data_IF_943272812373
#
_entry.id   IF_943272812373
#
_cell.length_a   1.000
_cell.length_b   1.000
_cell.length_c   1.000
_cell.angle_alpha   90.00
_cell.angle_beta   90.00
_cell.angle_gamma   90.00
#
_symmetry.space_group_name_H-M   'P 1'
#
loop_
_entity.id
_entity.type
_entity.pdbx_description
1 polymer ?
#
# COMPACT_ATOMS: atom_id res chain seq x y z
N UNK A 1 17.51 -38.94 -70.21
CA UNK A 1 16.08 -37.81 -69.53
C UNK A 1 16.16 -38.11 -67.90
N UNK A 2 16.91 -37.05 -67.32
CA UNK A 2 17.21 -36.84 -65.91
C UNK A 2 16.30 -35.51 -65.90
N UNK A 3 15.31 -35.63 -64.81
CA UNK A 3 14.37 -34.80 -64.14
C UNK A 3 15.22 -34.41 -62.80
N UNK A 4 14.96 -33.21 -62.71
CA UNK A 4 15.67 -32.95 -61.34
C UNK A 4 14.59 -31.90 -60.64
N UNK A 5 14.43 -32.33 -59.48
CA UNK A 5 13.49 -31.93 -58.51
C UNK A 5 13.85 -31.10 -57.72
N UNK A 6 13.83 -29.87 -57.65
CA UNK A 6 14.09 -28.29 -57.38
C UNK A 6 13.22 -28.33 -55.48
N UNK A 7 14.00 -28.84 -54.77
CA UNK A 7 13.56 -28.92 -53.34
C UNK A 7 13.53 -26.89 -52.56
N UNK A 8 12.86 -26.24 -52.74
CA UNK A 8 12.49 -25.36 -52.01
C UNK A 8 12.23 -25.41 -50.66
N UNK A 9 13.71 -25.24 -49.74
CA UNK A 9 13.87 -24.77 -47.89
C UNK A 9 12.63 -23.64 -47.67
N UNK A 10 11.65 -23.48 -47.82
CA UNK A 10 11.10 -22.16 -46.45
C UNK A 10 11.73 -22.38 -45.19
N UNK A 11 12.80 -21.59 -44.93
CA UNK A 11 13.54 -21.43 -43.86
C UNK A 11 12.17 -20.05 -42.87
N UNK A 12 11.62 -21.43 -41.72
CA UNK A 12 10.37 -20.25 -41.18
C UNK A 12 11.13 -20.01 -39.83
N UNK A 13 11.66 -18.53 -39.64
CA UNK A 13 12.65 -17.66 -38.75
C UNK A 13 11.31 -17.70 -37.35
N UNK A 14 11.39 -18.02 -36.97
CA UNK A 14 10.78 -18.45 -35.42
C UNK A 14 11.99 -17.11 -34.59
N UNK A 15 10.84 -16.15 -34.67
CA UNK A 15 11.10 -14.61 -34.20
C UNK A 15 11.21 -15.39 -32.24
N UNK A 16 12.20 -14.88 -31.90
CA UNK A 16 12.50 -15.55 -30.15
C UNK A 16 11.56 -14.16 -29.70
N UNK A 17 11.03 -14.37 -28.79
CA UNK A 17 10.70 -13.75 -28.01
C UNK A 17 11.52 -12.12 -27.44
N UNK A 18 12.04 -11.01 -27.62
CA UNK A 18 12.74 -10.02 -26.89
C UNK A 18 12.36 -9.97 -25.63
N UNK A 19 12.97 -10.58 -24.79
CA UNK A 19 12.66 -10.52 -23.66
C UNK A 19 12.87 -8.53 -23.52
N UNK A 20 11.73 -8.23 -22.72
CA UNK A 20 11.62 -6.91 -22.02
C UNK A 20 12.89 -7.03 -21.57
N UNK A 21 13.81 -5.73 -21.55
CA UNK A 21 14.49 -5.30 -20.60
C UNK A 21 13.36 -4.47 -19.73
N UNK A 22 14.27 -5.34 -18.36
CA UNK A 22 13.69 -4.71 -17.05
C UNK A 22 14.38 -3.57 -17.09
N UNK A 23 13.87 -2.29 -17.06
CA UNK A 23 14.51 -1.52 -16.30
C UNK A 23 14.54 -1.38 -14.86
N UNK A 24 16.19 -1.29 -14.80
CA UNK A 24 16.48 -1.16 -13.62
C UNK A 24 15.94 -0.12 -12.51
N UNK A 25 15.12 -0.62 -11.49
CA UNK A 25 15.22 0.67 -10.99
C UNK A 25 16.02 2.13 -10.39
N UNK A 26 15.07 2.28 -10.96
CA UNK A 26 15.98 3.84 -10.20
C UNK A 26 15.99 3.78 -8.57
N UNK A 27 17.81 4.39 -8.52
CA UNK A 27 18.11 4.39 -6.68
C UNK A 27 17.97 5.95 -6.59
N UNK A 28 17.74 5.90 -5.21
CA UNK A 28 17.57 6.83 -4.44
C UNK A 28 18.41 8.56 -4.63
N UNK A 29 19.52 8.04 -4.91
CA UNK A 29 20.86 9.18 -5.38
C UNK A 29 20.84 9.59 -6.95
N UNK A 30 20.50 8.51 -7.38
CA UNK A 30 20.10 8.75 -8.93
C UNK A 30 18.97 9.76 -9.72
N UNK A 31 17.76 9.80 -8.55
CA UNK A 31 16.87 10.77 -8.42
C UNK A 31 16.97 12.06 -7.57
N UNK A 32 17.14 11.95 -6.81
CA UNK A 32 17.29 12.91 -5.32
C UNK A 32 18.57 13.61 -4.94
N UNK A 33 18.88 14.97 -4.90
CA UNK A 33 19.80 15.48 -4.68
C UNK A 33 20.26 15.42 -3.72
N UNK A 34 21.62 15.86 -2.86
CA UNK A 34 22.27 15.14 -1.32
C UNK A 34 21.98 14.11 -0.94
N UNK A 35 21.14 13.34 -1.13
CA UNK A 35 21.49 11.98 -0.49
C UNK A 35 22.89 11.26 0.03
N UNK A 36 22.96 11.25 1.33
CA UNK A 36 24.03 10.59 1.92
C UNK A 36 23.98 9.87 3.12
N UNK A 37 22.79 9.37 3.25
CA UNK A 37 22.82 8.22 3.90
C UNK A 37 21.19 7.77 2.67
N UNK A 38 20.94 6.30 2.96
CA UNK A 38 20.50 5.45 2.29
C UNK A 38 20.14 5.76 0.71
N UNK A 39 21.48 5.03 0.73
CA UNK A 39 22.35 5.13 -0.50
C UNK A 39 21.80 4.11 -1.59
N UNK A 40 21.27 4.05 -2.42
CA UNK A 40 21.27 2.42 -3.59
C UNK A 40 20.23 1.68 -2.71
N UNK A 41 18.91 2.42 -2.63
CA UNK A 41 17.51 1.90 -2.20
C UNK A 41 16.66 2.22 -3.42
N UNK A 42 15.92 1.65 -3.92
CA UNK A 42 14.63 1.85 -4.76
C UNK A 42 14.50 3.55 -4.55
N UNK A 43 13.66 3.83 -5.46
CA UNK A 43 13.19 5.50 -4.89
C UNK A 43 11.60 5.15 -4.30
N UNK A 44 11.17 4.29 -4.59
CA UNK A 44 9.79 3.91 -3.46
C UNK A 44 9.95 3.71 -2.49
N UNK A 45 11.59 2.68 -2.16
CA UNK A 45 11.69 2.33 -0.52
C UNK A 45 12.09 3.85 0.19
N UNK A 46 13.15 4.41 -0.35
CA UNK A 46 13.42 5.88 0.05
C UNK A 46 11.73 6.88 0.35
N UNK A 47 11.26 7.26 -0.55
CA UNK A 47 9.94 7.98 -0.06
C UNK A 47 9.01 7.00 0.77
N UNK A 48 9.12 5.55 1.00
CA UNK A 48 8.44 4.90 2.58
C UNK A 48 9.57 5.10 3.90
N UNK A 49 10.57 5.49 3.42
CA UNK A 49 11.55 5.71 4.33
C UNK A 49 11.49 7.30 5.13
N UNK A 50 10.62 7.88 4.45
CA UNK A 50 10.75 9.84 4.95
C UNK A 50 9.25 9.53 5.29
N UNK A 51 8.46 8.39 4.84
CA UNK A 51 6.96 8.52 5.73
C UNK A 51 7.56 8.03 7.01
N UNK A 52 8.43 7.00 7.62
CA UNK A 52 8.75 6.44 8.35
C UNK A 52 9.35 7.35 9.60
N UNK A 53 10.06 8.43 8.96
CA UNK A 53 10.78 9.63 9.46
C UNK A 53 9.56 10.72 10.31
N UNK A 54 8.58 10.79 9.40
CA UNK A 54 7.17 11.74 9.61
C UNK A 54 6.78 11.33 10.87
N UNK A 55 5.83 9.88 10.56
CA UNK A 55 5.68 9.57 11.73
C UNK A 55 6.07 9.11 12.84
N UNK A 56 6.98 8.43 12.88
CA UNK A 56 8.20 8.54 13.72
C UNK A 56 8.29 9.60 14.82
N UNK A 57 8.54 11.14 14.22
CA UNK A 57 8.88 11.92 15.13
C UNK A 57 7.54 13.41 14.94
N UNK A 58 6.58 12.31 14.34
CA UNK A 58 5.32 13.51 15.00
C UNK A 58 5.27 14.12 14.06
N UNK A 59 6.69 14.31 12.72
CA UNK A 59 6.18 15.47 11.73
C UNK A 59 5.50 15.24 10.33
N UNK A 60 5.96 16.92 9.71
CA UNK A 60 6.00 16.55 8.36
C UNK A 60 6.96 16.91 7.46
N UNK A 61 7.16 16.72 6.26
CA UNK A 61 8.06 17.69 5.15
C UNK A 61 8.38 18.72 5.44
N UNK A 62 7.74 19.55 6.33
CA UNK A 62 8.34 20.87 5.99
C UNK A 62 9.04 21.13 7.52
N UNK A 63 9.05 20.29 8.46
CA UNK A 63 10.19 20.33 9.83
C UNK A 63 11.41 20.10 9.12
N UNK A 64 11.25 19.09 8.10
CA UNK A 64 13.18 18.90 7.75
C UNK A 64 13.76 19.10 6.40
N UNK A 65 12.57 19.67 5.60
CA UNK A 65 12.62 20.42 3.93
C UNK A 65 12.23 21.72 4.25
N UNK A 66 13.54 22.20 3.71
CA UNK A 66 13.22 24.01 3.97
C UNK A 66 12.16 24.30 2.35
N UNK A 67 11.46 25.14 2.76
CA UNK A 67 9.88 25.48 2.53
C UNK A 67 8.89 24.44 1.68
N UNK A 68 8.53 23.04 2.13
CA UNK A 68 8.23 22.37 2.13
C UNK A 68 6.58 22.60 2.00
N UNK A 69 5.64 22.22 1.61
CA UNK A 69 4.87 22.53 1.01
C UNK A 69 4.13 24.08 0.18
N UNK A 70 5.07 24.44 -0.07
CA UNK A 70 5.14 25.73 -0.85
C UNK A 70 5.88 25.07 -2.24
N UNK A 71 5.67 26.52 -3.26
CA UNK A 71 6.33 26.43 -4.68
C UNK A 71 7.90 27.01 -4.54
N UNK A 72 8.59 27.39 -3.17
CA UNK A 72 9.58 27.30 -2.78
C UNK A 72 10.71 26.24 -2.33
N UNK A 73 10.09 25.62 -2.63
CA UNK A 73 10.56 24.34 -1.87
C UNK A 73 12.28 23.66 -2.53
N UNK A 74 13.47 23.49 -1.47
CA UNK A 74 14.42 23.10 -1.61
C UNK A 74 14.19 21.82 -0.93
N UNK A 75 14.47 20.97 -1.57
CA UNK A 75 14.66 19.55 -1.05
C UNK A 75 16.03 18.92 -0.67
N UNK A 76 17.07 19.82 -1.64
CA UNK A 76 18.38 19.55 -1.43
C UNK A 76 19.47 20.39 -0.08
N UNK A 77 18.39 21.20 0.46
CA UNK A 77 18.86 21.90 1.77
C UNK A 77 19.22 21.27 2.83
N UNK A 78 20.48 21.77 3.08
CA UNK A 78 21.08 20.96 4.65
C UNK A 78 20.42 21.92 5.95
N UNK A 79 18.83 21.36 6.18
CA UNK A 79 18.68 21.80 7.32
C UNK A 79 19.30 21.28 9.14
N UNK A 80 19.17 21.71 9.88
CA UNK A 80 19.37 21.46 11.17
C UNK A 80 18.60 20.34 11.42
N UNK A 81 17.70 19.76 11.39
CA UNK A 81 16.71 18.89 11.53
C UNK A 81 17.15 17.71 10.73
N UNK A 82 17.42 17.65 9.25
CA UNK A 82 17.72 16.69 8.21
C UNK A 82 19.44 16.51 8.31
N UNK A 83 20.23 17.42 9.35
CA UNK A 83 21.32 16.76 10.03
C UNK A 83 21.58 15.52 11.02
N UNK A 84 20.38 15.96 11.72
CA UNK A 84 20.07 15.41 12.64
C UNK A 84 19.66 13.76 12.33
N UNK A 85 19.10 13.66 11.36
CA UNK A 85 17.77 12.98 10.81
C UNK A 85 19.18 11.75 10.48
N UNK A 86 20.01 12.40 9.47
CA UNK A 86 21.31 11.70 8.69
C UNK A 86 22.23 10.78 10.22
N UNK A 87 22.11 11.57 11.12
CA UNK A 87 23.25 11.19 12.34
C UNK A 87 22.34 9.94 13.38
N UNK A 88 21.09 10.01 12.91
CA UNK A 88 20.34 9.05 13.64
C UNK A 88 20.26 7.87 13.14
N UNK A 89 19.92 7.92 11.59
CA UNK A 89 19.71 6.78 10.39
C UNK A 89 21.01 5.71 10.83
N UNK A 90 22.66 6.95 10.73
CA UNK A 90 23.68 5.80 11.60
C UNK A 90 24.05 5.29 12.39
N UNK A 91 22.95 5.75 13.43
CA UNK A 91 23.31 5.19 14.80
C UNK A 91 22.36 4.55 14.87
N UNK A 92 21.00 3.88 13.99
CA UNK A 92 19.93 2.83 14.35
C UNK A 92 20.64 1.71 13.47
N UNK A 93 21.55 2.28 12.55
CA UNK A 93 21.84 1.32 11.79
C UNK A 93 22.87 0.43 12.20
N UNK A 94 23.80 1.03 13.16
CA UNK A 94 25.09 0.86 13.77
C UNK A 94 24.70 -0.08 14.99
N UNK A 95 23.34 0.46 15.45
CA UNK A 95 22.58 -0.18 16.68
C UNK A 95 22.41 -1.94 16.03
N UNK A 96 21.61 -1.88 14.95
CA UNK A 96 21.11 -2.61 14.53
C UNK A 96 22.15 -4.28 14.18
N UNK A 97 23.34 -3.40 13.37
CA UNK A 97 24.44 -3.69 13.08
C UNK A 97 25.02 -4.90 14.56
N UNK A 98 25.35 -4.04 14.77
CA UNK A 98 26.36 -4.21 16.39
C UNK A 98 25.73 -5.17 17.45
N UNK A 99 24.80 -4.60 17.35
CA UNK A 99 24.02 -6.03 18.75
C UNK A 99 23.02 -6.58 18.13
N UNK A 100 22.53 -6.78 16.89
CA UNK A 100 21.26 -7.78 16.57
C UNK A 100 21.76 -8.36 15.00
N UNK A 101 22.80 -8.43 14.78
CA UNK A 101 23.79 -9.16 13.45
C UNK A 101 23.15 -8.81 12.14
N UNK A 102 22.81 -7.58 11.97
CA UNK A 102 21.95 -6.71 11.09
C UNK A 102 20.09 -7.03 10.79
N UNK A 103 20.24 -7.54 12.08
CA UNK A 103 18.40 -7.66 12.07
C UNK A 103 17.81 -6.29 12.64
N UNK A 104 17.10 -6.15 11.75
CA UNK A 104 16.23 -4.76 12.08
C UNK A 104 15.29 -4.91 13.38
N UNK A 105 16.07 -4.61 14.51
CA UNK A 105 15.28 -4.59 15.95
C UNK A 105 14.89 -3.56 16.58
N UNK A 106 16.16 -2.38 15.93
CA UNK A 106 15.65 -1.31 16.50
C UNK A 106 15.47 -0.03 15.36
N UNK A 107 14.70 0.20 15.38
CA UNK A 107 13.93 1.51 14.51
C UNK A 107 13.77 2.70 14.79
N UNK A 108 13.11 4.15 14.38
CA UNK A 108 12.72 5.47 14.74
C UNK A 108 11.85 5.40 15.34
N UNK A 109 11.26 4.53 15.44
CA UNK A 109 9.54 4.33 16.15
C UNK A 109 10.29 3.73 17.71
N UNK A 110 10.65 2.61 17.51
CA UNK A 110 11.08 2.33 18.90
C UNK A 110 11.45 3.29 19.43
N UNK A 111 12.14 4.14 19.34
CA UNK A 111 13.05 4.92 20.01
C UNK A 111 11.45 6.33 20.47
N UNK A 112 11.04 6.84 19.35
CA UNK A 112 10.94 8.01 19.46
C UNK A 112 8.53 8.39 19.53
N UNK A 113 8.03 7.13 19.20
CA UNK A 113 6.38 6.53 19.00
C UNK A 113 5.60 8.14 19.02
N UNK A 114 5.74 8.81 17.54
CA UNK A 114 5.36 9.46 17.36
C UNK A 114 5.72 11.12 17.94
N UNK A 115 7.11 11.15 18.98
CA UNK A 115 7.49 12.48 19.01
C UNK A 115 8.69 12.84 18.54
N UNK A 116 9.30 14.29 18.69
CA UNK A 116 10.15 14.88 18.52
C UNK A 116 11.42 14.19 19.11
N UNK A 117 11.03 14.04 20.53
CA UNK A 117 12.14 13.36 21.48
C UNK A 117 11.40 11.83 22.40
N UNK A 118 12.57 11.01 22.48
CA UNK A 118 11.87 9.87 22.71
C UNK A 118 11.42 10.18 24.32
N UNK A 119 10.62 9.44 25.13
CA UNK A 119 10.35 9.71 26.42
C UNK A 119 11.26 8.96 26.96
N UNK A 120 11.68 9.59 27.95
CA UNK A 120 12.40 8.89 29.16
C UNK A 120 12.50 8.37 29.95
N UNK A 121 11.03 8.94 30.54
CA UNK A 121 10.01 8.28 31.30
C UNK A 121 8.84 7.63 31.42
N UNK A 122 8.65 6.49 31.94
CA UNK A 122 7.03 5.95 32.01
C UNK A 122 6.42 6.60 31.92
N UNK A 123 4.85 6.62 31.11
CA UNK A 123 3.40 6.99 31.55
C UNK A 123 2.98 5.60 31.98
N UNK A 124 2.66 6.50 33.32
CA UNK A 124 1.64 4.99 34.25
C UNK A 124 0.37 4.69 33.53
N UNK A 125 -0.52 5.38 32.22
CA UNK A 125 -1.43 4.97 31.50
C UNK A 125 -0.31 3.57 30.74
N UNK A 126 0.34 3.69 30.40
CA UNK A 126 0.99 2.69 29.21
C UNK A 126 1.77 1.40 30.29
N UNK A 127 1.87 1.58 31.66
CA UNK A 127 2.10 0.66 32.31
C UNK A 127 0.88 0.00 33.13
N UNK A 128 -0.39 0.31 33.07
CA UNK A 128 -1.46 0.14 34.13
C UNK A 128 -2.79 -0.37 32.57
N UNK A 129 -2.64 0.82 31.43
CA UNK A 129 -3.50 0.92 30.57
C UNK A 129 -3.25 -0.87 29.60
N UNK A 130 -4.60 -0.69 29.23
CA UNK A 130 -4.47 -1.73 27.76
C UNK A 130 -3.35 -1.97 27.05
N UNK A 131 -2.86 -2.90 27.51
CA UNK A 131 -1.66 -3.26 25.98
C UNK A 131 -1.39 -2.65 24.88
N UNK A 132 -0.54 -1.65 24.21
CA UNK A 132 -0.38 -1.71 23.03
C UNK A 132 -0.39 -3.04 22.08
N UNK A 133 -1.52 -3.21 20.84
CA UNK A 133 -0.75 -4.24 20.09
C UNK A 133 0.15 -3.75 19.12
N UNK A 134 1.18 -4.39 19.57
CA UNK A 134 2.23 -4.00 17.67
C UNK A 134 1.59 -5.33 16.66
N UNK A 135 1.11 -4.11 15.74
CA UNK A 135 0.57 -4.87 14.67
C UNK A 135 1.42 -5.55 13.58
N UNK A 136 2.38 -4.73 13.86
CA UNK A 136 3.28 -5.79 12.82
C UNK A 136 4.12 -7.54 13.23
N UNK A 137 3.48 -7.80 14.37
CA UNK A 137 4.27 -8.74 15.24
C UNK A 137 3.51 -10.16 14.42
N UNK A 138 4.54 -10.66 13.87
CA UNK A 138 4.38 -12.36 12.99
C UNK A 138 3.55 -13.29 14.31
N UNK A 139 2.25 -13.16 14.42
CA UNK A 139 0.94 -13.74 14.94
C UNK A 139 1.66 -15.53 14.78
N UNK A 140 1.47 -15.79 15.98
CA UNK A 140 1.59 -17.48 16.39
C UNK A 140 0.06 -17.91 16.42
N UNK A 141 -0.54 -19.10 15.59
CA UNK A 141 -1.60 -19.77 16.23
C UNK A 141 -1.99 -19.99 17.26
N UNK A 142 -3.01 -19.33 17.64
CA UNK A 142 -3.82 -19.18 19.04
C UNK A 142 -4.23 -20.45 19.21
N UNK A 143 -3.91 -21.03 20.59
CA UNK A 143 -5.29 -22.33 20.85
C UNK A 143 -6.29 -21.92 20.92
N UNK A 144 -7.40 -22.63 20.83
CA UNK A 144 -8.87 -22.46 20.88
C UNK A 144 -9.49 -21.98 19.80
N UNK A 145 -8.94 -21.03 19.12
CA UNK A 145 -9.27 -20.26 17.68
C UNK A 145 -10.01 -21.10 16.61
N UNK A 146 -10.59 -20.62 15.67
CA UNK A 146 -10.92 -21.18 14.29
C UNK A 146 -9.96 -20.95 13.86
N UNK A 147 -9.43 -22.37 12.94
CA UNK A 147 -8.74 -22.01 12.05
C UNK A 147 -9.25 -21.12 10.65
N UNK A 148 -8.14 -20.33 10.26
CA UNK A 148 -7.78 -19.58 9.35
C UNK A 148 -8.93 -20.04 7.90
N UNK A 149 -8.85 -21.32 7.85
CA UNK A 149 -9.98 -21.46 6.58
C UNK A 149 -11.62 -21.48 7.22
N UNK A 150 -11.81 -21.99 8.16
CA UNK A 150 -13.18 -21.41 8.67
C UNK A 150 -13.49 -19.92 8.59
N UNK A 151 -12.61 -19.50 8.86
CA UNK A 151 -12.86 -17.52 8.90
C UNK A 151 -12.86 -16.99 7.45
N UNK A 152 -12.18 -17.49 7.11
CA UNK A 152 -11.99 -17.30 5.15
C UNK A 152 -13.45 -17.76 4.48
N UNK A 153 -14.15 -18.81 4.81
CA UNK A 153 -14.90 -19.60 4.31
C UNK A 153 -16.29 -18.95 4.40
N UNK A 154 -16.14 -18.63 5.89
CA UNK A 154 -17.36 -17.73 6.34
C UNK A 154 -17.81 -16.54 5.45
N UNK A 155 -16.17 -15.82 5.66
CA UNK A 155 -16.21 -14.52 4.36
C UNK A 155 -16.65 -14.59 3.05
N UNK A 156 -15.82 -15.50 2.41
CA UNK A 156 -16.25 -15.85 0.92
C UNK A 156 -18.05 -16.62 0.87
N UNK A 157 -18.73 -17.48 1.91
CA UNK A 157 -19.99 -17.44 1.77
C UNK A 157 -20.58 -16.54 1.95
N UNK A 158 -20.29 -15.14 2.97
CA UNK A 158 -20.90 -14.17 3.16
C UNK A 158 -21.17 -13.09 2.16
N UNK A 159 -19.67 -13.42 1.06
CA UNK A 159 -20.13 -12.12 0.24
C UNK A 159 -20.44 -12.96 -1.41
N UNK A 160 -20.76 -13.72 -1.55
CA UNK A 160 -21.46 -14.94 -2.38
C UNK A 160 -21.40 -15.87 -2.66
N UNK A 161 -20.02 -16.66 -2.11
CA UNK A 161 -20.01 -17.88 -2.71
C UNK A 161 -19.27 -18.13 -3.41
N UNK A 162 -18.63 -19.28 -3.45
CA UNK A 162 -17.19 -19.94 -4.46
C UNK A 162 -17.14 -19.65 -5.62
N UNK A 163 -18.80 -20.72 -6.35
CA UNK A 163 -19.46 -20.40 -7.63
C UNK A 163 -19.45 -19.08 -7.99
N UNK A 164 -19.60 -17.88 -7.39
CA UNK A 164 -20.34 -16.74 -8.20
C UNK A 164 -18.89 -15.92 -7.97
N UNK A 165 -18.14 -15.82 -7.11
CA UNK A 165 -16.83 -15.35 -6.80
C UNK A 165 -15.34 -15.84 -7.95
N UNK A 166 -16.10 -17.33 -8.29
CA UNK A 166 -14.99 -17.91 -9.67
C UNK A 166 -15.75 -17.05 -10.89
N UNK A 167 -16.84 -16.72 -10.74
CA UNK A 167 -17.39 -16.13 -11.97
C UNK A 167 -17.15 -14.56 -12.40
N UNK A 168 -16.38 -13.77 -11.32
CA UNK A 168 -15.97 -12.80 -11.38
C UNK A 168 -14.97 -12.64 -12.05
N UNK A 169 -14.37 -11.90 -13.38
CA UNK A 169 -13.69 -11.93 -14.29
C UNK A 169 -12.96 -10.79 -14.50
N UNK A 170 -13.83 -9.76 -14.21
CA UNK A 170 -13.52 -8.10 -14.21
C UNK A 170 -14.37 -7.32 -13.67
N UNK A 171 -13.96 -6.33 -13.05
CA UNK A 171 -14.62 -5.12 -12.64
C UNK A 171 -14.15 -3.47 -13.10
N UNK A 172 -15.31 -2.72 -13.59
CA UNK A 172 -15.04 -1.49 -13.22
C UNK A 172 -16.01 -0.92 -11.68
N UNK A 173 -15.35 0.22 -11.45
CA UNK A 173 -15.95 1.06 -10.53
C UNK A 173 -15.29 2.81 -10.55
N UNK A 174 -16.84 3.66 -10.35
CA UNK A 174 -16.35 4.63 -10.38
C UNK A 174 -16.94 5.45 -9.01
N UNK A 175 -16.08 6.36 -8.45
CA UNK A 175 -16.43 7.30 -7.28
C UNK A 175 -16.10 8.39 -7.25
N UNK A 176 -15.68 8.43 -5.58
CA UNK A 176 -15.09 10.06 -5.58
C UNK A 176 -14.06 9.52 -4.08
N UNK A 177 -13.00 10.53 -4.33
CA UNK A 177 -11.66 10.45 -3.24
C UNK A 177 -12.05 11.85 -2.76
N UNK A 178 -11.75 11.71 -1.28
CA UNK A 178 -12.10 13.24 -0.21
C UNK A 178 -10.61 13.80 -0.74
N UNK A 179 -9.54 12.83 -0.61
CA UNK A 179 -8.22 13.76 -0.41
C UNK A 179 -7.60 12.95 -0.12
N UNK A 180 -6.55 13.16 -0.71
CA UNK A 180 -5.22 12.97 -0.30
C UNK A 180 -4.59 13.82 1.40
N UNK A 181 -4.36 13.31 2.24
CA UNK A 181 -4.05 13.94 3.55
C UNK A 181 -3.93 15.84 3.41
N UNK A 182 -4.32 16.77 3.27
CA UNK A 182 -4.26 17.98 3.79
C UNK A 182 -4.17 18.89 2.64
N UNK A 183 -4.21 18.06 1.50
CA UNK A 183 -3.85 19.19 0.07
C UNK A 183 -5.23 19.06 -0.81
N UNK A 184 -6.19 19.57 0.35
CA UNK A 184 -7.49 20.03 0.30
C UNK A 184 -8.41 19.48 -1.66
N UNK A 185 -9.45 19.50 -1.39
CA UNK A 185 -10.24 18.69 -2.47
C UNK A 185 -10.48 17.31 -2.96
N UNK A 186 -11.11 16.53 -3.04
CA UNK A 186 -11.35 15.44 -3.99
C UNK A 186 -11.37 15.37 -5.25
N UNK A 187 -11.17 13.87 -5.84
CA UNK A 187 -10.47 13.38 -7.13
C UNK A 187 -12.17 12.67 -7.43
N UNK A 188 -12.27 12.91 -9.24
CA UNK A 188 -12.96 11.35 -9.38
C UNK A 188 -12.35 10.19 -9.53
N UNK A 189 -12.75 8.93 -8.92
CA UNK A 189 -11.90 7.30 -9.34
C UNK A 189 -12.63 6.82 -9.92
N UNK A 190 -11.45 6.00 -10.49
CA UNK A 190 -12.03 5.43 -11.54
C UNK A 190 -11.15 3.73 -11.26
N UNK A 191 -12.12 2.46 -10.75
CA UNK A 191 -10.62 1.42 -10.68
C UNK A 191 -11.39 0.40 -11.87
N UNK A 192 -9.93 -0.22 -12.14
CA UNK A 192 -10.19 -1.43 -13.37
C UNK A 192 -9.88 -2.28 -12.77
N UNK A 193 -10.33 -3.57 -12.51
CA UNK A 193 -9.79 -4.80 -11.97
C UNK A 193 -10.00 -6.01 -13.07
N UNK A 194 -8.77 -6.82 -13.89
CA UNK A 194 -9.36 -7.86 -14.57
C UNK A 194 -8.47 -8.60 -13.73
N UNK A 195 -9.08 -10.08 -13.85
CA UNK A 195 -8.46 -11.96 -12.84
C UNK A 195 -7.43 -11.62 -14.05
N UNK A 196 -6.02 -12.59 -13.88
CA UNK A 196 -6.57 -13.03 -11.98
C UNK A 196 -5.62 -11.57 -11.09
N UNK A 197 -5.15 -11.00 -11.95
CA UNK A 197 -4.44 -10.02 -11.02
C UNK A 197 -3.93 -8.83 -11.41
N UNK A 198 -4.90 -8.32 -12.48
CA UNK A 198 -4.20 -6.95 -12.63
C UNK A 198 -5.38 -5.60 -12.49
N UNK A 199 -4.69 -4.05 -12.08
CA UNK A 199 -5.91 -3.75 -11.52
C UNK A 199 -5.35 -2.30 -11.69
N UNK A 200 -6.02 -1.16 -11.70
CA UNK A 200 -5.93 -0.21 -12.27
C UNK A 200 -6.51 0.38 -11.29
N UNK A 201 -6.31 2.23 -10.62
CA UNK A 201 -7.13 3.03 -9.66
C UNK A 201 -6.16 4.23 -10.24
N UNK A 202 -7.37 5.23 -10.70
CA UNK A 202 -6.86 6.68 -10.94
C UNK A 202 -7.77 7.28 -10.65
N UNK A 203 -7.36 8.33 -9.92
CA UNK A 203 -7.98 9.15 -9.05
C UNK A 203 -7.65 10.45 -10.28
N UNK A 204 -8.79 11.42 -11.19
CA UNK A 204 -8.47 12.73 -11.67
C UNK A 204 -9.27 13.86 -10.86
N UNK A 205 -8.16 15.02 -10.98
CA UNK A 205 -8.71 16.64 -9.92
C UNK A 205 -9.03 17.88 -11.03
N UNK A 206 -10.28 17.30 -11.22
CA UNK A 206 -11.12 18.14 -12.54
C UNK A 206 -10.50 19.82 -12.01
N UNK A 207 -10.89 19.76 -10.83
CA UNK A 207 -10.64 21.03 -10.36
C UNK A 207 -9.55 21.43 -9.81
N UNK A 208 -8.41 21.02 -10.14
CA UNK A 208 -6.96 21.21 -9.64
C UNK A 208 -6.05 20.49 -10.59
N UNK A 209 -6.32 20.87 -12.09
CA UNK A 209 -5.44 20.18 -13.21
C UNK A 209 -4.34 20.39 -13.32
N UNK A 210 -3.82 21.24 -12.45
CA UNK A 210 -1.93 21.57 -12.41
C UNK A 210 -1.86 20.66 -11.37
N UNK A 211 -2.43 20.08 -10.61
CA UNK A 211 -1.61 18.40 -9.57
C UNK A 211 -1.34 17.54 -9.70
N UNK A 212 -1.72 17.08 -11.59
CA UNK A 212 -1.73 15.70 -12.11
C UNK A 212 -2.73 14.79 -11.39
N UNK A 213 -2.62 14.00 -11.93
CA UNK A 213 -3.55 12.64 -11.53
C UNK A 213 -3.00 11.93 -10.49
N UNK A 214 -3.62 11.14 -9.44
CA UNK A 214 -3.13 10.36 -8.90
C UNK A 214 -3.27 8.22 -9.76
N UNK A 215 -2.15 8.18 -9.92
CA UNK A 215 -2.68 6.64 -10.30
C UNK A 215 -1.55 5.59 -9.59
N UNK A 216 -2.43 4.08 -9.61
CA UNK A 216 -1.94 3.26 -9.06
C UNK A 216 -1.96 2.51 -9.61
N UNK A 217 -0.98 1.53 -10.87
CA UNK A 217 -1.30 0.43 -11.73
C UNK A 217 -0.81 -0.79 -11.30
N UNK A 218 -1.04 -1.70 -11.64
CA UNK A 218 -0.39 -3.42 -11.67
C UNK A 218 -1.26 -3.97 -13.03
N UNK A 219 0.29 -4.25 -13.28
CA UNK A 219 -0.47 -5.47 -14.74
C UNK A 219 -0.37 -6.49 -14.99
N UNK A 220 0.15 -7.66 -13.62
CA UNK A 220 0.68 -8.78 -13.34
C UNK A 220 1.99 -9.01 -13.36
N UNK A 221 2.60 -8.34 -14.08
CA UNK A 221 4.25 -7.93 -13.76
C UNK A 221 4.84 -6.96 -12.76
N UNK A 222 4.31 -5.73 -13.15
CA UNK A 222 5.04 -4.69 -13.06
C UNK A 222 3.78 -3.74 -12.74
N UNK A 223 4.48 -2.23 -11.67
CA UNK A 223 3.75 -1.67 -11.15
C UNK A 223 4.01 -0.92 -10.86
N UNK A 224 3.13 1.17 -11.62
CA UNK A 224 3.26 2.38 -11.38
C UNK A 224 2.90 2.96 -10.60
N UNK A 225 3.11 4.15 -10.04
CA UNK A 225 2.39 4.97 -9.18
C UNK A 225 3.06 6.67 -9.42
N UNK A 226 2.12 7.59 -9.40
CA UNK A 226 2.04 8.44 -9.91
C UNK A 226 1.44 9.26 -8.40
N UNK A 227 1.98 10.29 -7.88
CA UNK A 227 0.68 11.36 -6.57
C UNK A 227 1.07 12.66 -7.20
N UNK A 228 0.03 13.19 -6.65
CA UNK A 228 -0.43 14.17 -7.26
C UNK A 228 0.87 15.35 -6.36
N UNK A 229 1.40 16.63 -6.94
CA UNK A 229 2.41 17.41 -6.24
C UNK A 229 3.51 17.01 -5.98
N UNK A 230 3.83 15.62 -6.20
CA UNK A 230 5.00 14.80 -6.43
C UNK A 230 6.02 15.92 -7.20
N UNK A 231 7.66 15.86 -6.58
CA UNK A 231 8.84 16.30 -7.73
C UNK A 231 9.00 14.39 -8.53
N UNK A 232 8.15 13.60 -8.40
CA UNK A 232 9.01 12.29 -9.39
C UNK A 232 8.26 12.26 -10.52
N UNK A 233 6.59 12.88 -10.58
CA UNK A 233 5.64 12.21 -11.69
C UNK A 233 5.19 10.52 -11.32
N UNK A 234 5.62 9.92 -12.83
CA UNK A 234 5.34 8.62 -12.41
C UNK A 234 6.59 7.91 -11.87
N UNK A 235 6.41 6.35 -11.40
CA UNK A 235 7.53 5.53 -10.83
C UNK A 235 7.48 4.48 -10.84
N UNK A 236 8.43 3.53 -11.10
CA UNK A 236 7.98 2.26 -11.20
C UNK A 236 8.34 1.58 -9.68
N UNK A 237 7.21 0.66 -8.99
CA UNK A 237 6.93 0.10 -7.85
C UNK A 237 7.77 -1.29 -7.64
N UNK A 238 8.73 -1.30 -6.30
CA UNK A 238 9.76 -2.10 -6.35
C UNK A 238 9.66 -2.89 -5.18
N UNK A 239 10.31 -4.14 -5.13
CA UNK A 239 9.96 -4.49 -3.38
C UNK A 239 8.85 -4.95 -2.79
N UNK A 240 8.93 -4.58 -1.81
CA UNK A 240 7.82 -4.50 -0.94
C UNK A 240 6.71 -3.90 -1.27
N UNK A 241 6.49 -2.70 -2.02
CA UNK A 241 5.64 -1.91 -2.50
C UNK A 241 5.12 -2.70 -4.02
N UNK A 242 5.84 -3.40 -4.65
CA UNK A 242 5.16 -4.28 -6.12
C UNK A 242 4.55 -5.46 -5.57
N UNK A 243 5.21 -5.89 -4.70
CA UNK A 243 4.21 -6.77 -4.20
C UNK A 243 3.09 -6.57 -3.12
N UNK A 244 2.81 -5.62 -2.81
CA UNK A 244 1.92 -5.19 -2.19
C UNK A 244 0.78 -4.12 -3.18
N UNK A 245 0.83 -3.46 -4.57
CA UNK A 245 0.15 -3.50 -5.62
C UNK A 245 -0.19 -5.16 -6.25
N UNK A 246 0.56 -5.75 -6.38
CA UNK A 246 0.29 -7.13 -6.75
C UNK A 246 -1.07 -7.93 -5.64
N UNK A 247 -0.78 -7.52 -4.34
CA UNK A 247 -1.72 -7.96 -3.29
C UNK A 247 -2.94 -7.38 -3.31
N UNK A 248 -2.60 -6.25 -3.67
CA UNK A 248 -4.36 -5.32 -3.87
C UNK A 248 -4.87 -5.79 -5.12
N UNK A 249 -4.26 -6.06 -6.13
CA UNK A 249 -5.15 -6.35 -7.18
C UNK A 249 -5.28 -8.10 -7.08
N UNK A 250 -4.93 -8.94 -6.76
CA UNK A 250 -5.09 -10.42 -6.59
C UNK A 250 -6.65 -10.30 -5.66
N UNK A 251 -6.75 -9.85 -4.45
CA UNK A 251 -7.51 -9.37 -3.55
C UNK A 251 -8.75 -8.77 -3.94
N UNK A 252 -8.36 -8.36 -4.76
CA UNK A 252 -9.94 -7.55 -5.84
C UNK A 252 -10.53 -8.66 -6.44
N UNK A 253 -10.29 -10.32 -6.32
CA UNK A 253 -10.74 -11.31 -6.71
C UNK A 253 -11.03 -12.54 -5.53
N UNK A 254 -11.79 -11.55 -4.64
CA UNK A 254 -11.41 -12.52 -3.15
C UNK A 254 -11.70 -13.97 -2.83
N UNK A 255 -11.84 -14.81 -4.10
CA UNK A 255 -12.31 -16.34 -4.19
C UNK A 255 -10.55 -16.97 -4.38
N UNK A 256 -9.29 -15.88 -4.33
CA UNK A 256 -8.42 -16.28 -4.68
C UNK A 256 -7.37 -16.66 -3.27
N UNK A 257 -8.33 -15.66 -2.02
CA UNK A 257 -7.42 -14.93 -1.18
C UNK A 257 -6.24 -16.26 -0.36
N UNK A 258 -6.50 -17.87 -0.42
CA UNK A 258 -5.79 -19.09 -0.08
C UNK A 258 -4.75 -19.02 -0.87
N UNK A 259 -4.74 -18.37 -2.39
CA UNK A 259 -3.88 -18.68 -3.03
C UNK A 259 -2.48 -17.34 -3.43
N UNK A 260 -3.79 -16.61 -2.89
CA UNK A 260 -2.39 -15.22 -2.31
C UNK A 260 -1.85 -15.63 -0.96
N UNK A 261 -2.11 -15.53 -0.34
CA UNK A 261 -1.52 -15.67 1.21
C UNK A 261 -1.48 -17.17 1.63
N UNK A 262 -0.27 -17.31 2.10
CA UNK A 262 0.11 -18.66 2.69
C UNK A 262 0.86 -18.85 4.27
N UNK A 263 0.63 -19.91 4.93
CA UNK A 263 1.11 -19.69 5.92
C UNK A 263 0.08 -19.02 7.44
N UNK A 264 -1.20 -18.95 6.90
CA UNK A 264 -2.67 -18.30 7.59
C UNK A 264 -2.38 -18.98 9.26
N UNK A 265 -2.34 -18.10 10.07
CA UNK A 265 -2.15 -17.81 11.57
C UNK A 265 -3.94 -16.92 11.77
N UNK A 266 -4.03 -18.05 12.74
CA UNK A 266 -5.30 -16.62 13.74
C UNK A 266 -4.93 -16.41 14.80
N UNK A 267 -5.16 -15.05 15.48
CA UNK A 267 -4.70 -14.69 16.54
C UNK A 267 -6.18 -14.99 17.68
N UNK A 268 -6.02 -14.18 18.61
CA UNK A 268 -6.90 -14.01 19.73
C UNK A 268 -8.14 -12.70 18.80
N UNK A 269 -9.33 -13.18 19.13
CA UNK A 269 -10.62 -11.61 18.32
C UNK A 269 -10.00 -10.04 19.21
N UNK A 270 -9.99 -9.26 18.39
CA UNK A 270 -9.26 -7.67 19.03
C UNK A 270 -10.50 -7.03 18.74
N UNK A 271 -10.60 -5.65 19.71
CA UNK A 271 -11.62 -4.78 19.04
C UNK A 271 -10.83 -3.78 18.29
N UNK A 272 -11.14 -3.54 17.09
CA UNK A 272 -11.10 -2.21 16.27
C UNK A 272 -11.82 -1.13 16.17
N UNK A 273 -11.40 -0.32 15.99
CA UNK A 273 -12.21 1.03 15.66
C UNK A 273 -11.58 1.51 14.21
N UNK A 274 -12.67 2.06 13.19
CA UNK A 274 -12.52 2.42 12.17
C UNK A 274 -11.59 4.03 12.30
N UNK A 275 -10.47 4.27 11.30
CA UNK A 275 -9.50 5.06 11.50
C UNK A 275 -10.42 6.08 10.91
N UNK A 276 -10.08 7.57 11.65
CA UNK A 276 -10.98 8.78 11.55
C UNK A 276 -10.62 9.07 9.57
N UNK A 277 -11.87 9.16 9.05
CA UNK A 277 -11.54 9.50 7.79
C UNK A 277 -11.00 10.98 7.13
N UNK A 278 -10.44 11.64 6.22
CA UNK A 278 -9.73 12.67 5.76
C UNK A 278 -10.97 13.41 6.62
N UNK A 279 -10.60 14.92 6.99
CA UNK A 279 -11.38 16.11 7.47
C UNK A 279 -11.27 17.00 6.28
N UNK A 280 -11.97 18.05 5.67
CA UNK A 280 -11.94 19.10 4.57
C UNK A 280 -11.46 19.92 5.68
N UNK A 281 -11.15 20.16 6.79
CA UNK A 281 -10.50 20.63 8.05
C UNK A 281 -8.76 20.68 8.09
N UNK A 282 -8.64 21.64 7.05
CA UNK A 282 -6.87 21.95 7.31
C UNK A 282 -6.15 21.77 8.54
N UNK A 283 -5.28 21.06 8.76
CA UNK A 283 -4.20 20.58 9.88
C UNK A 283 -4.36 21.25 10.80
N UNK A 284 -4.64 20.40 12.04
CA UNK A 284 -4.09 19.97 13.43
C UNK A 284 -4.36 18.55 13.68
N UNK A 285 -3.23 17.61 13.83
CA UNK A 285 -3.11 16.62 14.34
C UNK A 285 -4.46 16.27 15.63
N UNK A 286 -5.03 17.31 16.42
CA UNK A 286 -5.61 17.24 17.88
C UNK A 286 -7.20 17.09 17.52
N UNK A 287 -7.82 17.00 16.26
CA UNK A 287 -9.29 16.67 15.75
C UNK A 287 -8.74 15.42 16.06
N UNK A 288 -8.83 14.59 17.26
CA UNK A 288 -9.68 13.27 16.90
C UNK A 288 -11.26 13.56 17.43
N UNK A 289 -11.98 13.26 16.40
CA UNK A 289 -13.41 12.88 16.25
C UNK A 289 -13.85 11.90 15.24
N UNK A 290 -13.95 10.87 14.67
CA UNK A 290 -15.28 10.52 14.99
C UNK A 290 -15.04 9.16 15.14
N UNK A 291 -15.18 8.46 16.63
CA UNK A 291 -15.07 7.25 17.07
C UNK A 291 -15.91 5.91 16.02
N UNK A 292 -15.58 5.71 15.51
CA UNK A 292 -16.18 4.80 15.27
C UNK A 292 -16.93 3.68 15.43
N UNK A 293 -17.46 2.65 15.07
CA UNK A 293 -18.21 1.69 15.82
C UNK A 293 -16.89 1.02 16.15
N UNK A 294 -16.81 0.48 17.41
CA UNK A 294 -15.81 -0.75 18.05
C UNK A 294 -16.75 -2.02 17.23
N UNK A 295 -15.72 -2.92 17.01
CA UNK A 295 -16.34 -4.18 16.55
C UNK A 295 -15.05 -5.24 16.71
N UNK A 296 -15.58 -6.24 16.91
CA UNK A 296 -14.92 -7.39 17.59
C UNK A 296 -14.56 -8.43 16.23
N UNK A 297 -13.02 -8.25 16.08
CA UNK A 297 -12.77 -9.10 14.58
C UNK A 297 -11.76 -10.19 15.04
N UNK A 298 -12.24 -11.34 13.97
CA UNK A 298 -11.00 -12.30 14.01
C UNK A 298 -10.55 -11.70 12.93
N UNK A 299 -8.26 -12.36 13.46
CA UNK A 299 -7.63 -11.67 12.88
C UNK A 299 -6.95 -13.09 12.12
N UNK A 300 -6.45 -12.76 11.19
CA UNK A 300 -5.81 -13.60 10.36
C UNK A 300 -4.40 -13.20 9.91
N UNK A 301 -3.54 -13.60 9.80
CA UNK A 301 -2.29 -13.30 9.59
C UNK A 301 -1.58 -14.53 8.48
N UNK A 302 -1.43 -13.77 7.30
CA UNK A 302 -0.32 -14.36 5.99
C UNK A 302 0.77 -13.92 5.35
N UNK A 303 1.45 -15.05 4.43
CA UNK A 303 2.50 -14.29 4.23
C UNK A 303 2.54 -14.29 2.55
N UNK A 304 2.45 -13.54 1.40
CA UNK A 304 2.36 -13.78 0.03
C UNK A 304 3.65 -14.72 0.15
N UNK A 305 3.88 -15.30 -1.16
CA UNK A 305 4.76 -16.21 -1.96
C UNK A 305 6.18 -15.37 -1.84
N UNK A 306 6.19 -13.98 -1.84
CA UNK A 306 7.32 -13.04 -2.61
C UNK A 306 8.00 -12.95 -0.52
N UNK A 307 7.31 -13.07 0.67
CA UNK A 307 7.19 -12.79 2.02
C UNK A 307 6.62 -11.38 2.53
N UNK A 308 5.86 -11.02 1.75
CA UNK A 308 5.38 -9.42 2.10
C UNK A 308 4.15 -9.72 3.53
N UNK A 309 4.62 -9.15 4.97
CA UNK A 309 3.19 -10.00 5.70
C UNK A 309 1.98 -9.13 5.35
N UNK A 310 0.48 -9.59 5.50
CA UNK A 310 -0.75 -9.11 5.33
C UNK A 310 -1.42 -9.24 6.43
N UNK A 311 -2.09 -8.57 7.23
CA UNK A 311 -3.06 -9.13 8.65
C UNK A 311 -4.56 -8.91 7.95
N UNK A 312 -5.57 -9.43 7.59
CA UNK A 312 -6.80 -9.16 7.88
C UNK A 312 -7.57 -9.61 8.39
N UNK A 313 -8.75 -8.68 9.09
CA UNK A 313 -9.16 -8.43 10.11
C UNK A 313 -10.65 -8.89 9.44
N UNK A 314 -11.66 -10.16 10.34
CA UNK A 314 -12.90 -10.11 9.51
C UNK A 314 -13.91 -9.92 10.71
N UNK A 315 -14.86 -9.18 10.20
CA UNK A 315 -16.02 -8.73 11.49
C UNK A 315 -16.49 -10.17 12.17
N UNK A 316 -16.55 -10.69 13.21
CA UNK A 316 -17.18 -11.54 13.64
C UNK A 316 -18.35 -11.78 13.53
N UNK A 317 -19.20 -10.97 13.80
CA UNK A 317 -20.84 -11.31 13.26
C UNK A 317 -20.87 -11.12 12.27
N UNK A 318 -20.54 -9.96 11.20
CA UNK A 318 -21.13 -10.28 9.66
C UNK A 318 -20.22 -11.14 9.31
N UNK A 319 -18.99 -11.50 9.55
CA UNK A 319 -17.63 -12.23 8.55
C UNK A 319 -17.22 -11.36 7.18
N UNK A 320 -17.17 -10.61 7.28
CA UNK A 320 -17.15 -9.24 6.07
C UNK A 320 -15.84 -9.16 6.82
N UNK A 321 -14.74 -8.98 5.41
CA UNK A 321 -13.27 -8.25 5.50
C UNK A 321 -13.58 -6.80 5.81
N UNK A 322 -13.43 -6.15 7.04
CA UNK A 322 -13.61 -4.95 7.31
C UNK A 322 -11.96 -4.37 7.16
N UNK A 323 -11.08 -4.89 7.44
CA UNK A 323 -9.72 -4.06 7.35
C UNK A 323 -8.48 -5.68 6.74
N UNK A 324 -7.16 -4.58 6.45
CA UNK A 324 -6.60 -5.44 5.73
C UNK A 324 -5.12 -4.61 5.81
N UNK A 325 -4.29 -4.98 6.52
CA UNK A 325 -3.24 -4.13 6.97
C UNK A 325 -1.94 -5.03 6.03
N UNK A 326 -0.81 -4.97 5.56
CA UNK A 326 -0.01 -5.29 4.72
C UNK A 326 1.51 -4.08 5.30
N UNK A 327 2.91 -4.72 5.27
CA UNK A 327 3.48 -4.00 5.71
C UNK A 327 5.23 -4.09 4.94
N UNK A 328 5.29 -3.14 4.47
CA UNK A 328 6.53 -3.00 3.14
C UNK A 328 7.75 -2.90 4.09
N UNK A 329 9.11 -3.11 3.57
CA UNK A 329 9.88 -3.02 4.20
C UNK A 329 10.75 -1.46 3.71
N UNK A 330 11.54 -0.71 4.58
CA UNK A 330 12.54 0.01 4.44
C UNK A 330 14.02 -0.06 5.13
N UNK A 331 14.83 0.38 5.10
CA UNK A 331 16.18 0.83 6.09
C UNK A 331 15.95 1.07 7.70
N UNK A 332 15.21 1.70 7.45
CA UNK A 332 15.06 1.86 9.25
C UNK A 332 13.62 1.94 10.01
N UNK A 333 12.75 0.87 9.20
CA UNK A 333 11.29 0.14 9.48
C UNK A 333 10.83 -0.23 8.70
N UNK A 334 9.49 -1.25 9.49
CA UNK A 334 8.37 -1.47 8.37
C UNK A 334 7.30 -0.64 7.93
N UNK A 335 6.69 -0.36 7.31
CA UNK A 335 5.83 0.59 6.15
C UNK A 335 4.66 0.04 6.27
N UNK A 336 4.02 0.40 7.12
CA UNK A 336 2.36 -0.05 6.85
C UNK A 336 1.76 0.84 6.10
N UNK A 337 0.53 -0.04 5.20
CA UNK A 337 -0.15 0.30 4.56
C UNK A 337 -1.51 -0.40 4.82
N UNK A 338 -2.56 0.14 5.21
CA UNK A 338 -4.08 -0.21 5.34
C UNK A 338 -5.13 0.34 4.94
N UNK A 339 -6.12 -0.73 4.29
CA UNK A 339 -7.44 -0.37 3.90
C UNK A 339 -8.45 -1.27 4.66
N UNK A 340 -9.65 0.12 5.09
CA UNK A 340 -10.73 -0.21 6.11
C UNK A 340 -11.57 -0.40 4.96
N UNK A 341 -12.47 -1.34 4.79
CA UNK A 341 -13.74 -1.19 3.79
C UNK A 341 -14.78 -1.55 4.78
N UNK A 342 -15.53 -0.89 3.82
CA UNK A 342 -16.87 -0.54 4.32
C UNK A 342 -18.18 -0.04 3.65
N UNK A 343 -19.56 -0.16 3.59
CA UNK A 343 -20.47 0.06 2.61
C UNK A 343 -20.75 -1.03 1.58
N UNK A 344 -20.67 -2.68 2.13
CA UNK A 344 -20.88 -3.63 1.71
C UNK A 344 -22.01 -3.79 0.95
N UNK A 345 -22.34 -3.08 -0.33
CA UNK A 345 -23.26 -3.64 -1.54
C UNK A 345 -23.51 -4.80 -2.44
N UNK A 346 -25.06 -5.00 -2.92
CA UNK A 346 -24.90 -6.69 -3.89
C UNK A 346 -24.34 -5.81 -4.73
N UNK A 347 -23.76 -6.51 -5.63
CA UNK A 347 -23.28 -6.23 -7.15
C UNK A 347 -23.69 -7.72 -8.00
N UNK A 348 -24.27 -8.27 -8.76
CA UNK A 348 -24.47 -9.37 -9.30
C UNK A 348 -24.53 -10.96 -8.32
N UNK A 349 -25.35 -10.47 -7.05
CA UNK A 349 -25.39 -11.45 -5.91
C UNK A 349 -23.58 -11.57 -5.36
N UNK A 350 -23.15 -10.63 -5.64
CA UNK A 350 -21.09 -10.60 -5.30
C UNK A 350 -21.43 -9.42 -4.10
N UNK A 351 -21.26 -9.36 -3.12
CA UNK A 351 -20.71 -8.18 -1.90
C UNK A 351 -19.68 -7.25 -2.49
N UNK A 352 -19.85 -6.13 -2.28
CA UNK A 352 -18.05 -5.43 -2.77
C UNK A 352 -18.60 -4.48 -2.20
N UNK A 353 -17.40 -3.76 -1.49
CA UNK A 353 -16.75 -2.60 -0.46
C UNK A 353 -17.50 -1.42 -1.21
N UNK A 354 -18.42 -0.47 -1.00
CA UNK A 354 -18.61 0.51 -1.44
C UNK A 354 -17.99 2.02 -1.36
N UNK A 355 -17.22 1.97 0.68
CA UNK A 355 -16.43 2.33 0.91
C UNK A 355 -15.28 1.93 1.08
N UNK A 356 -13.62 2.54 0.76
CA UNK A 356 -12.18 2.33 0.94
C UNK A 356 -11.80 3.24 1.66
N UNK A 357 -10.78 3.26 2.93
CA UNK A 357 -10.27 3.98 3.16
C UNK A 357 -8.57 3.77 3.65
N UNK A 358 -8.05 4.26 2.27
CA UNK A 358 -6.65 3.89 2.39
C UNK A 358 -5.93 5.25 3.49
N UNK A 359 -4.78 4.10 4.81
CA UNK A 359 -4.22 4.45 4.90
C UNK A 359 -2.73 4.29 4.69
N UNK A 360 -1.66 5.56 4.69
CA UNK A 360 -0.20 5.42 4.72
C UNK A 360 0.67 6.03 6.01
N UNK A 361 1.77 5.52 5.53
CA UNK A 361 2.48 6.98 7.28
C UNK A 361 2.24 8.45 6.80
N UNK A 362 2.34 8.90 5.39
CA UNK A 362 2.06 10.17 5.04
C UNK A 362 1.02 10.73 4.68
N UNK A 363 -0.62 10.11 4.90
CA UNK A 363 -1.40 10.31 4.57
C UNK A 363 -2.78 9.12 4.62
N UNK A 364 -3.81 9.83 4.40
CA UNK A 364 -5.08 8.39 4.55
C UNK A 364 -6.17 9.05 2.92
N UNK A 365 -6.51 8.15 2.59
CA UNK A 365 -7.55 8.79 1.25
C UNK A 365 -8.79 7.82 1.83
N UNK A 366 -10.32 8.72 1.85
CA UNK A 366 -11.60 7.86 1.61
C UNK A 366 -11.93 8.03 0.10
N UNK A 367 -12.22 6.58 -0.56
CA UNK A 367 -12.55 6.44 -1.85
C UNK A 367 -13.97 6.20 -1.25
N UNK A 368 -15.54 6.55 -1.84
CA UNK A 368 -16.83 6.41 -2.00
C UNK A 368 -17.01 5.87 -3.34
N UNK A 369 -17.19 4.71 -3.45
CA UNK A 369 -17.96 4.50 -5.00
C UNK A 369 -19.27 4.82 -5.04
N UNK A 370 -19.92 5.17 -5.89
CA UNK A 370 -20.79 5.23 -6.71
C UNK A 370 -21.49 4.08 -7.58
N UNK A 371 -20.62 3.57 -8.34
CA UNK A 371 -21.19 2.50 -9.40
C UNK A 371 -20.14 1.17 -9.10
N UNK A 372 -20.54 0.26 -9.44
CA UNK A 372 -19.32 -1.10 -9.84
C UNK A 372 -20.35 -1.92 -11.10
N UNK A 373 -19.91 -2.00 -11.91
CA UNK A 373 -19.98 -2.71 -12.93
C UNK A 373 -18.62 -4.28 -12.80
N UNK A 374 -19.76 -5.50 -13.20
CA UNK A 374 -18.97 -6.47 -12.93
C UNK A 374 -18.90 -7.00 -14.18
N UNK A 375 -17.96 -7.86 -14.53
CA UNK A 375 -17.40 -8.79 -15.86
C UNK A 375 -17.82 -7.91 -17.41
N UNK A 376 -17.02 -6.54 -16.99
CA UNK A 376 -17.23 -6.08 -18.35
C UNK A 376 -15.90 -5.79 -19.08
N UNK A 377 -15.67 -5.90 -20.39
CA UNK A 377 -14.78 -5.54 -21.18
C UNK A 377 -13.69 -4.46 -20.62
N UNK A 378 -12.68 -4.25 -20.66
CA UNK A 378 -11.46 -3.59 -20.37
C UNK A 378 -10.37 -3.32 -21.37
N UNK A 379 -9.66 -1.95 -21.93
CA UNK A 379 -9.16 -1.92 -22.70
C UNK A 379 -7.87 -2.12 -21.86
N UNK A 380 -6.72 -3.39 -22.26
CA UNK A 380 -5.53 -3.41 -22.05
C UNK A 380 -4.70 -2.50 -21.46
N UNK A 381 -5.03 -0.81 -22.65
CA UNK A 381 -3.82 -0.16 -21.81
C UNK A 381 -4.24 0.28 -20.92
N UNK A 382 -5.57 -0.18 -20.11
CA UNK A 382 -5.48 0.89 -18.83
C UNK A 382 -4.46 0.28 -17.75
N UNK A 383 -4.03 -0.97 -17.99
CA UNK A 383 -3.24 -1.71 -17.16
C UNK A 383 -1.59 -1.36 -17.72
N UNK A 384 -1.69 -0.33 -18.78
CA UNK A 384 0.00 -0.07 -19.32
C UNK A 384 0.87 0.93 -18.40
N UNK A 385 2.39 0.91 -18.73
CA UNK A 385 2.51 2.15 -18.25
C UNK A 385 2.39 3.20 -18.53
N UNK A 386 1.96 4.10 -17.73
CA UNK A 386 1.35 5.64 -17.53
C UNK A 386 1.96 6.19 -18.66
N UNK A 387 1.83 7.34 -19.29
CA UNK A 387 2.41 8.34 -19.91
C UNK A 387 3.40 9.22 -19.03
N UNK A 388 4.62 9.41 -19.24
CA UNK A 388 5.67 10.43 -18.52
C UNK A 388 4.94 11.73 -17.95
N UNK A 389 4.40 11.69 -17.09
CA UNK A 389 3.97 13.24 -16.66
C UNK A 389 4.65 14.63 -16.78
N UNK A 390 4.03 15.81 -17.32
CA UNK A 390 5.06 16.94 -17.91
C UNK A 390 5.56 17.38 -16.20
N UNK A 391 6.65 17.11 -16.33
CA UNK A 391 7.85 17.21 -15.54
C UNK A 391 7.32 18.76 -14.84
N UNK A 392 6.81 19.05 -13.56
CA UNK A 392 7.05 20.37 -13.24
C UNK A 392 8.44 20.88 -12.65
#
# INVERSE_FOLDING_TARGET
MAVAALICLVAVALGAPQAASQATPQTSEQVFKNVQVLKGIPVDDFMGTMGIMCAALGFDCSECHAGAGTDKVDWAADTPKKLMARKMVRMVTAINHDNFSGRQMVTCWSCHHGRDRPATTPALENVYGPGSQEMDDVLTQMPGQPSADKIVDKYLQTIGGTERLAGLKSFTAKGTSVGFGGFGGGGKVQIFAKFPDQRATVIDFPDSPERGDSLRIFNGHEAWMETPLTILGEYQLTGGELDGARLDAQLSFPGQIRQVLTNLRVSMPVTISDLPGPSSQTSNQSSMVAVGQDRIVDVVQGTTPRGTLATLYFDKESGLLVRMVRYGKSPIGRVPTQIDYADYREVNGIKMPFRMLFAWLGGRDAIQLSEVQTNVPIDAARFGRPAPSKGH
#
